data_IF_847360544849
#
_entry.id   IF_847360544849
#
_cell.length_a   1.000
_cell.length_b   1.000
_cell.length_c   1.000
_cell.angle_alpha   90.00
_cell.angle_beta   90.00
_cell.angle_gamma   90.00
#
_symmetry.space_group_name_H-M   'P 1'
#
loop_
_entity.id
_entity.type
_entity.pdbx_description
1 polymer ?
#
# COMPACT_ATOMS: atom_id res chain seq x y z
N UNK A 1 0.52 11.76 -31.17
CA UNK A 1 0.30 13.55 -31.85
C UNK A 1 0.97 14.16 -29.89
N UNK A 2 2.56 13.80 -30.23
CA UNK A 2 3.00 15.21 -28.76
C UNK A 2 2.81 16.67 -29.22
N UNK A 3 2.01 16.84 -27.85
CA UNK A 3 2.24 18.58 -27.63
C UNK A 3 3.47 18.59 -26.94
N UNK A 4 4.39 19.33 -27.57
CA UNK A 4 5.42 19.94 -26.29
C UNK A 4 4.85 21.61 -25.96
N UNK A 5 5.08 21.85 -25.16
CA UNK A 5 5.07 23.71 -24.31
C UNK A 5 6.24 23.39 -25.04
N UNK A 6 6.21 25.18 -24.90
CA UNK A 6 7.22 26.32 -25.09
C UNK A 6 7.55 26.84 -24.21
N UNK A 7 8.92 27.20 -23.64
CA UNK A 7 9.28 28.28 -22.64
C UNK A 7 9.54 29.41 -23.52
N UNK A 8 9.27 30.94 -23.00
CA UNK A 8 9.70 32.15 -23.79
C UNK A 8 10.71 32.46 -24.02
N UNK A 9 11.83 31.76 -23.78
CA UNK A 9 13.32 32.45 -24.20
C UNK A 9 13.90 31.43 -25.46
N UNK A 10 13.40 31.08 -26.04
CA UNK A 10 13.93 30.45 -27.89
C UNK A 10 15.16 29.74 -27.43
N UNK A 11 15.61 29.30 -26.49
CA UNK A 11 16.71 28.45 -26.99
C UNK A 11 17.16 27.10 -26.63
N UNK A 12 17.04 26.53 -27.78
CA UNK A 12 17.53 25.23 -27.56
C UNK A 12 18.76 24.10 -26.79
N UNK A 13 18.90 23.74 -26.11
CA UNK A 13 19.65 22.81 -25.54
C UNK A 13 19.98 21.31 -26.34
N UNK A 14 20.90 21.25 -27.43
CA UNK A 14 21.46 20.33 -28.12
C UNK A 14 22.34 19.56 -27.54
N UNK A 15 22.30 18.33 -26.89
CA UNK A 15 23.37 17.41 -26.85
C UNK A 15 23.92 16.80 -27.78
N UNK A 16 25.49 17.01 -27.52
CA UNK A 16 26.42 16.66 -28.31
C UNK A 16 26.68 15.10 -27.78
N UNK A 17 26.12 14.13 -28.67
CA UNK A 17 27.32 13.11 -29.16
C UNK A 17 29.08 12.90 -29.38
N UNK A 18 30.10 12.70 -28.34
CA UNK A 18 31.84 12.94 -28.55
C UNK A 18 31.87 11.41 -28.82
N UNK A 19 32.20 10.71 -30.25
CA UNK A 19 32.86 9.26 -29.81
C UNK A 19 34.30 9.52 -30.27
N UNK A 20 35.03 8.96 -29.63
CA UNK A 20 36.66 8.84 -29.33
C UNK A 20 37.00 7.78 -30.07
N UNK A 21 38.01 7.77 -30.86
CA UNK A 21 38.51 6.39 -31.76
C UNK A 21 39.86 5.95 -31.35
N UNK A 22 39.51 4.81 -30.95
CA UNK A 22 41.10 4.36 -31.45
C UNK A 22 42.27 4.05 -31.48
N UNK A 23 43.18 3.93 -30.38
CA UNK A 23 44.63 3.30 -30.63
C UNK A 23 45.19 1.88 -30.37
N UNK A 24 45.07 0.87 -30.98
CA UNK A 24 45.91 -0.23 -30.09
C UNK A 24 47.67 -0.41 -30.55
N UNK A 25 48.51 -1.01 -29.98
CA UNK A 25 49.64 -1.98 -30.48
C UNK A 25 49.64 -3.28 -29.85
N UNK A 26 49.56 -4.40 -30.65
CA UNK A 26 50.01 -6.00 -29.88
C UNK A 26 51.56 -5.72 -29.23
N UNK A 27 51.74 -6.22 -28.10
CA UNK A 27 53.15 -6.95 -28.53
C UNK A 27 53.22 -8.49 -27.30
N UNK A 28 53.61 -9.74 -28.21
CA UNK A 28 53.40 -10.57 -27.01
C UNK A 28 54.63 -11.01 -26.27
N UNK A 29 54.69 -11.94 -25.09
CA UNK A 29 55.08 -12.70 -24.79
C UNK A 29 54.70 -14.05 -23.77
N UNK A 30 55.15 -15.30 -24.37
CA UNK A 30 54.65 -16.88 -23.97
C UNK A 30 55.98 -16.39 -22.27
N UNK A 31 55.14 -17.73 -21.46
CA UNK A 31 56.53 -17.89 -20.74
C UNK A 31 55.43 -19.31 -20.19
N UNK A 32 56.08 -20.63 -20.48
CA UNK A 32 55.39 -21.92 -20.10
C UNK A 32 56.45 -21.96 -18.51
N UNK A 33 55.97 -22.53 -17.59
CA UNK A 33 55.87 -23.22 -16.55
C UNK A 33 55.48 -24.58 -15.83
N UNK A 34 56.07 -25.63 -16.44
CA UNK A 34 55.64 -26.72 -15.53
C UNK A 34 56.23 -26.73 -14.25
N UNK A 35 55.45 -27.45 -12.96
CA UNK A 35 56.41 -28.35 -12.21
C UNK A 35 54.83 -29.43 -11.73
N UNK A 36 55.56 -30.35 -11.66
CA UNK A 36 54.88 -31.62 -11.36
C UNK A 36 54.94 -31.71 -9.53
N UNK A 37 53.71 -32.74 -9.31
CA UNK A 37 53.31 -33.46 -8.10
C UNK A 37 53.75 -33.79 -6.45
N UNK A 38 52.89 -33.65 -5.73
CA UNK A 38 52.66 -34.44 -4.84
C UNK A 38 51.23 -34.99 -3.83
N UNK A 39 51.61 -36.42 -4.40
CA UNK A 39 50.52 -37.34 -3.78
C UNK A 39 50.65 -37.57 -2.32
N UNK A 40 49.30 -37.56 -1.89
CA UNK A 40 49.42 -37.91 -0.38
C UNK A 40 48.13 -38.58 -0.33
N UNK A 41 47.99 -39.91 -0.29
CA UNK A 41 47.06 -40.74 0.13
C UNK A 41 45.74 -40.71 1.32
N UNK A 42 44.28 -40.18 1.17
CA UNK A 42 43.75 -40.68 2.47
C UNK A 42 42.54 -40.73 1.72
N UNK A 43 41.71 -41.88 1.71
CA UNK A 43 40.44 -42.88 2.24
C UNK A 43 39.17 -42.29 1.41
N UNK A 44 39.08 -43.16 0.72
CA UNK A 44 37.81 -42.79 -0.33
C UNK A 44 36.31 -43.54 0.47
N UNK A 45 35.62 -42.12 0.82
CA UNK A 45 34.04 -42.65 1.34
C UNK A 45 33.65 -44.20 0.47
N UNK A 46 33.07 -44.92 1.24
CA UNK A 46 32.35 -45.56 0.92
C UNK A 46 31.22 -44.97 -0.38
N UNK A 47 31.40 -45.37 -1.54
CA UNK A 47 30.15 -45.26 -2.22
C UNK A 47 28.59 -45.82 -2.08
N UNK A 48 28.35 -45.54 -0.91
CA UNK A 48 26.71 -45.12 -0.76
C UNK A 48 26.38 -44.82 -2.31
N UNK A 49 25.52 -45.83 -3.17
CA UNK A 49 24.19 -45.96 -3.78
C UNK A 49 23.57 -44.68 -3.41
N UNK A 50 23.97 -43.67 -4.53
CA UNK A 50 23.17 -42.13 -4.22
C UNK A 50 21.68 -43.00 -5.06
N UNK A 51 20.56 -43.16 -4.23
CA UNK A 51 19.30 -43.47 -5.03
C UNK A 51 18.93 -42.22 -5.55
N UNK A 52 18.66 -42.59 -6.87
CA UNK A 52 18.70 -41.66 -8.16
C UNK A 52 17.36 -40.87 -7.55
N UNK A 53 17.95 -39.46 -6.81
CA UNK A 53 16.68 -38.65 -6.47
C UNK A 53 15.91 -38.01 -7.36
N UNK A 54 15.06 -39.16 -8.41
CA UNK A 54 14.79 -38.12 -9.73
C UNK A 54 14.20 -36.75 -9.44
N UNK A 55 14.89 -36.43 -10.52
CA UNK A 55 15.14 -34.88 -10.70
C UNK A 55 13.58 -34.22 -10.69
N UNK A 56 13.05 -32.77 -9.60
CA UNK A 56 12.13 -32.91 -9.31
C UNK A 56 11.38 -32.23 -10.73
N UNK A 57 10.22 -33.09 -10.80
CA UNK A 57 9.14 -32.94 -11.67
C UNK A 57 8.65 -31.52 -11.74
N UNK A 58 8.31 -30.82 -12.55
CA UNK A 58 7.11 -29.83 -12.07
C UNK A 58 5.91 -29.71 -12.25
N UNK A 59 4.93 -29.13 -11.05
CA UNK A 59 3.27 -29.09 -11.37
C UNK A 59 2.95 -28.38 -12.88
N UNK A 60 4.05 -27.03 -12.83
CA UNK A 60 3.56 -26.12 -13.86
C UNK A 60 4.31 -25.64 -14.62
N UNK A 61 4.34 -25.83 -16.10
CA UNK A 61 5.94 -25.00 -17.02
C UNK A 61 4.85 -24.03 -17.61
N UNK A 62 5.34 -22.99 -17.64
CA UNK A 62 5.01 -21.34 -18.29
C UNK A 62 5.90 -21.49 -19.40
N UNK A 63 5.59 -21.18 -20.74
CA UNK A 63 6.46 -21.16 -21.50
C UNK A 63 6.02 -19.99 -22.80
N UNK A 64 7.50 -18.89 -23.18
CA UNK A 64 6.49 -18.38 -24.00
C UNK A 64 7.89 -16.44 -24.30
N UNK A 65 7.67 -16.14 -24.94
CA UNK A 65 8.84 -14.93 -25.01
C UNK A 65 8.73 -13.97 -24.23
N UNK A 66 7.46 -13.66 -23.75
CA UNK A 66 7.65 -12.25 -22.74
C UNK A 66 7.94 -12.78 -21.21
N UNK A 67 8.78 -13.36 -20.55
CA UNK A 67 8.89 -13.88 -19.61
C UNK A 67 10.06 -12.40 -18.56
N UNK A 68 9.52 -11.45 -18.27
CA UNK A 68 10.32 -10.78 -17.54
C UNK A 68 10.95 -10.98 -16.02
N UNK A 69 11.83 -11.35 -15.97
CA UNK A 69 12.64 -11.63 -14.82
C UNK A 69 13.19 -10.50 -13.72
N UNK A 70 12.90 -8.99 -14.53
CA UNK A 70 13.74 -8.38 -13.56
C UNK A 70 15.03 -7.86 -13.55
N UNK A 71 15.73 -9.18 -13.99
CA UNK A 71 17.15 -9.32 -13.68
C UNK A 71 17.96 -9.22 -15.25
N UNK A 72 17.62 -8.82 -15.83
CA UNK A 72 17.99 -8.06 -17.07
C UNK A 72 18.06 -9.56 -17.83
N UNK A 73 18.15 -10.74 -17.57
CA UNK A 73 18.15 -12.12 -18.83
C UNK A 73 16.97 -12.59 -18.24
N UNK A 74 16.26 -12.27 -19.81
CA UNK A 74 14.69 -13.41 -19.17
C UNK A 74 14.46 -14.52 -19.78
N UNK A 75 14.06 -15.30 -19.40
CA UNK A 75 14.26 -16.80 -19.94
C UNK A 75 13.01 -17.10 -20.66
N UNK A 76 13.08 -18.13 -21.09
CA UNK A 76 11.51 -18.39 -22.13
C UNK A 76 10.81 -19.57 -21.78
N UNK A 77 11.23 -19.82 -20.59
CA UNK A 77 10.19 -21.04 -19.73
C UNK A 77 10.62 -20.54 -18.16
N UNK A 78 9.65 -21.21 -17.52
CA UNK A 78 10.02 -21.36 -15.66
C UNK A 78 8.89 -22.29 -15.50
N UNK A 79 9.74 -23.30 -14.48
CA UNK A 79 9.05 -24.44 -13.77
C UNK A 79 8.37 -24.08 -12.45
N UNK A 80 7.62 -24.03 -11.78
CA UNK A 80 7.28 -24.04 -10.59
C UNK A 80 6.43 -25.62 -10.63
N UNK A 81 6.74 -25.55 -8.86
CA UNK A 81 6.26 -26.59 -8.48
C UNK A 81 5.47 -26.39 -6.74
N UNK A 82 3.90 -26.76 -6.59
CA UNK A 82 3.85 -25.85 -5.26
C UNK A 82 3.68 -24.43 -5.15
N UNK A 83 4.43 -23.96 -3.98
CA UNK A 83 4.60 -22.05 -4.04
C UNK A 83 6.18 -22.16 -4.54
N UNK A 84 6.59 -22.58 -5.54
CA UNK A 84 7.96 -22.30 -5.77
C UNK A 84 8.44 -22.39 -7.59
N UNK A 85 9.27 -21.61 -7.62
CA UNK A 85 10.09 -21.29 -9.04
C UNK A 85 11.02 -22.38 -8.53
N UNK A 86 11.75 -23.76 -9.39
CA UNK A 86 12.29 -24.47 -9.50
C UNK A 86 13.22 -24.30 -10.49
N UNK A 87 13.49 -23.88 -11.35
CA UNK A 87 13.67 -23.84 -12.70
C UNK A 87 13.24 -22.18 -13.47
N UNK A 88 14.11 -21.56 -13.76
CA UNK A 88 14.22 -20.54 -15.24
C UNK A 88 15.08 -21.11 -15.74
N UNK A 89 14.84 -20.98 -17.87
CA UNK A 89 15.64 -21.07 -18.97
C UNK A 89 14.91 -20.56 -19.97
N UNK A 90 15.55 -22.13 -20.72
CA UNK A 90 14.61 -22.57 -22.29
C UNK A 90 13.37 -23.33 -21.79
N UNK A 91 13.08 -23.77 -22.66
CA UNK A 91 11.86 -24.97 -22.57
C UNK A 91 12.76 -25.55 -22.70
N UNK A 92 13.87 -26.04 -23.91
CA UNK A 92 14.49 -27.17 -23.95
C UNK A 92 15.11 -27.63 -22.77
N UNK A 93 15.92 -26.40 -21.84
CA UNK A 93 16.66 -26.86 -20.59
C UNK A 93 15.73 -27.63 -19.53
N UNK A 94 14.03 -26.87 -19.49
CA UNK A 94 13.38 -27.52 -18.40
C UNK A 94 12.56 -28.66 -18.84
N UNK A 95 13.17 -29.37 -20.08
CA UNK A 95 12.31 -30.60 -20.50
C UNK A 95 12.38 -31.80 -19.97
N UNK A 96 13.10 -31.71 -18.84
CA UNK A 96 13.90 -33.03 -18.49
C UNK A 96 12.52 -32.53 -16.72
N UNK A 97 12.21 -31.73 -16.87
CA UNK A 97 11.17 -31.24 -15.43
C UNK A 97 10.06 -31.54 -15.65
N UNK A 98 9.49 -31.68 -17.37
CA UNK A 98 8.03 -31.76 -17.52
C UNK A 98 8.06 -33.26 -17.67
N UNK A 99 6.96 -34.03 -16.66
CA UNK A 99 6.36 -35.15 -16.58
C UNK A 99 5.02 -35.34 -17.44
N UNK A 100 4.26 -36.87 -17.04
CA UNK A 100 3.15 -37.21 -17.46
C UNK A 100 1.58 -36.30 -16.62
N UNK A 101 2.10 -35.80 -15.36
CA UNK A 101 1.07 -34.73 -14.66
C UNK A 101 0.87 -32.90 -14.93
N UNK A 102 2.04 -33.01 -15.31
CA UNK A 102 2.98 -31.48 -15.76
C UNK A 102 1.92 -30.63 -16.94
N UNK A 103 1.21 -29.40 -16.17
CA UNK A 103 0.63 -28.26 -17.28
C UNK A 103 1.82 -27.96 -17.88
N UNK A 104 1.41 -27.62 -19.03
CA UNK A 104 2.27 -26.78 -19.97
C UNK A 104 1.35 -25.65 -20.27
N UNK A 105 1.72 -24.61 -19.85
CA UNK A 105 1.22 -23.30 -20.47
C UNK A 105 1.79 -22.26 -21.23
N UNK A 106 1.21 -22.01 -22.58
CA UNK A 106 2.31 -21.19 -23.41
C UNK A 106 1.42 -19.86 -23.51
N UNK A 107 2.21 -18.76 -23.30
CA UNK A 107 1.72 -17.01 -22.73
C UNK A 107 1.36 -16.44 -23.76
N UNK A 108 1.64 -17.35 -25.43
CA UNK A 108 1.54 -16.11 -26.38
C UNK A 108 1.81 -14.95 -26.71
N UNK A 109 1.22 -13.70 -26.73
CA UNK A 109 1.61 -12.68 -26.26
C UNK A 109 1.32 -12.23 -24.96
N UNK A 110 0.95 -12.83 -24.35
CA UNK A 110 0.68 -12.61 -23.05
C UNK A 110 2.34 -12.34 -22.17
N UNK A 111 2.32 -11.68 -20.85
CA UNK A 111 3.24 -11.12 -20.42
C UNK A 111 3.62 -12.04 -18.86
N UNK A 112 4.45 -12.44 -18.36
CA UNK A 112 4.69 -13.40 -17.05
C UNK A 112 5.92 -12.32 -16.25
N UNK A 113 5.34 -11.49 -15.71
CA UNK A 113 6.43 -10.93 -14.87
C UNK A 113 5.92 -11.16 -12.68
N UNK A 114 7.20 -11.20 -12.16
CA UNK A 114 6.78 -10.81 -10.75
C UNK A 114 5.62 -10.26 -10.09
N UNK A 115 5.30 -10.41 -9.24
CA UNK A 115 3.96 -10.12 -8.59
C UNK A 115 4.55 -8.49 -7.94
N UNK A 116 3.36 -7.48 -8.17
CA UNK A 116 4.01 -6.06 -7.60
C UNK A 116 4.15 -6.29 -6.52
N UNK A 117 4.45 -5.59 -5.59
CA UNK A 117 4.91 -5.92 -4.32
C UNK A 117 4.30 -3.94 -3.32
N UNK A 118 3.50 -3.79 -2.94
CA UNK A 118 2.91 -2.79 -2.12
C UNK A 118 4.30 -2.42 -0.80
N UNK A 119 5.41 -1.81 -1.28
CA UNK A 119 6.33 -1.63 -0.13
C UNK A 119 5.91 -0.91 0.74
N UNK A 120 4.92 -0.06 0.97
CA UNK A 120 4.15 0.83 2.00
C UNK A 120 2.61 0.95 2.23
N UNK A 121 2.12 0.17 2.96
CA UNK A 121 0.71 0.25 2.91
C UNK A 121 -0.22 0.64 4.34
N UNK A 122 -1.54 0.79 4.38
CA UNK A 122 -2.65 0.25 5.12
C UNK A 122 -3.79 -0.08 4.85
N UNK A 123 -3.45 -1.48 4.90
CA UNK A 123 -4.32 -2.59 4.49
C UNK A 123 -5.95 -2.26 5.36
N UNK A 124 -5.21 -2.68 6.58
CA UNK A 124 -6.21 -2.63 7.50
C UNK A 124 -7.56 -1.28 7.38
N UNK A 125 -6.89 -0.04 6.88
CA UNK A 125 -7.61 1.06 6.45
C UNK A 125 -8.53 1.04 4.96
N UNK A 126 -7.93 0.21 4.28
CA UNK A 126 -8.68 -0.02 2.98
C UNK A 126 -9.64 -1.02 3.39
N UNK A 127 -9.50 -2.34 4.08
CA UNK A 127 -10.65 -3.06 4.73
C UNK A 127 -11.45 -2.42 5.00
N UNK A 128 -11.37 -1.46 5.94
CA UNK A 128 -12.81 -0.69 6.89
C UNK A 128 -13.49 0.18 5.17
N UNK A 129 -13.02 0.43 4.42
CA UNK A 129 -13.65 1.63 3.15
C UNK A 129 -13.72 0.20 2.30
N UNK A 130 -13.78 -0.93 2.15
CA UNK A 130 -14.14 -1.90 1.29
C UNK A 130 -15.27 -2.04 0.53
N UNK A 131 -16.15 -1.95 1.54
CA UNK A 131 -17.31 -2.16 0.64
C UNK A 131 -18.11 -0.72 0.77
N UNK A 132 -17.51 0.50 0.64
CA UNK A 132 -17.69 1.94 0.85
C UNK A 132 -17.60 1.92 -0.81
N UNK A 133 -18.93 2.83 -1.33
CA UNK A 133 -19.20 3.62 -2.61
C UNK A 133 -17.64 4.29 -3.16
N UNK A 134 -17.06 3.75 -4.19
CA UNK A 134 -15.95 4.31 -4.59
C UNK A 134 -16.58 5.94 -5.39
N UNK A 135 -16.23 6.49 -4.97
CA UNK A 135 -16.63 8.49 -5.43
C UNK A 135 -15.26 9.04 -5.81
N UNK A 136 -14.26 8.26 -5.81
CA UNK A 136 -13.24 8.84 -6.23
C UNK A 136 -12.93 9.48 -7.49
N UNK A 137 -12.50 10.43 -8.09
CA UNK A 137 -12.13 10.88 -9.83
C UNK A 137 -11.36 10.30 -9.85
N UNK A 138 -11.16 10.71 -11.61
CA UNK A 138 -10.07 10.38 -12.50
C UNK A 138 -9.14 10.65 -11.89
N UNK A 139 -7.78 9.53 -11.95
CA UNK A 139 -8.05 8.43 -12.83
C UNK A 139 -8.23 6.99 -11.46
N UNK A 140 -8.40 7.50 -10.11
CA UNK A 140 -8.49 6.21 -9.65
C UNK A 140 -9.98 5.58 -9.42
N UNK A 141 -10.91 6.65 -9.82
CA UNK A 141 -12.85 5.96 -9.54
C UNK A 141 -13.24 7.10 -10.82
N UNK A 142 -13.86 6.77 -11.15
CA UNK A 142 -15.10 7.45 -12.03
C UNK A 142 -15.84 8.72 -11.74
N UNK A 143 -15.95 8.92 -11.06
CA UNK A 143 -16.80 10.54 -10.52
C UNK A 143 -16.68 11.65 -10.54
N UNK A 144 -16.62 12.65 -11.96
CA UNK A 144 -16.14 13.54 -12.74
C UNK A 144 -17.03 14.74 -11.68
N UNK A 145 -18.26 14.43 -11.37
CA UNK A 145 -19.22 15.06 -10.88
C UNK A 145 -19.83 15.05 -9.90
N UNK A 146 -20.34 15.62 -9.14
CA UNK A 146 -21.68 15.77 -8.13
C UNK A 146 -22.91 14.81 -8.55
N UNK A 147 -23.14 14.93 -9.61
CA UNK A 147 -24.26 13.99 -10.64
C UNK A 147 -23.52 12.37 -10.71
N UNK A 148 -22.73 12.36 -10.60
CA UNK A 148 -21.60 10.79 -11.01
C UNK A 148 -21.77 10.53 -9.40
N UNK A 149 -21.46 11.31 -8.61
CA UNK A 149 -21.71 10.76 -6.96
C UNK A 149 -22.79 10.23 -6.65
N UNK A 150 -24.04 11.19 -7.14
CA UNK A 150 -25.39 10.96 -7.02
C UNK A 150 -25.48 9.54 -7.92
N UNK A 151 -25.74 9.28 -9.07
CA UNK A 151 -25.55 7.89 -9.58
C UNK A 151 -24.76 6.91 -9.41
N UNK A 152 -23.93 7.06 -8.52
CA UNK A 152 -22.82 5.99 -8.07
C UNK A 152 -23.71 5.64 -6.59
N UNK A 153 -24.18 6.19 -6.13
CA UNK A 153 -24.60 5.72 -4.75
C UNK A 153 -25.89 5.52 -5.07
N UNK A 154 -26.69 5.28 -5.88
CA UNK A 154 -28.10 5.18 -6.65
C UNK A 154 -28.07 3.79 -6.90
N UNK A 155 -26.56 3.47 -7.77
CA UNK A 155 -26.63 2.28 -8.80
C UNK A 155 -26.50 1.15 -7.62
N UNK A 156 -25.50 1.73 -6.73
CA UNK A 156 -24.99 0.59 -5.43
C UNK A 156 -26.24 -0.02 -4.56
N UNK A 157 -27.29 1.00 -4.61
CA UNK A 157 -28.29 0.57 -3.67
C UNK A 157 -29.32 -0.44 -4.16
N UNK A 158 -29.76 0.13 -6.11
CA UNK A 158 -30.80 -1.15 -6.66
C UNK A 158 -29.70 -2.29 -6.83
N UNK A 159 -28.39 -2.36 -7.40
CA UNK A 159 -27.63 -3.27 -6.69
C UNK A 159 -27.51 -4.42 -6.40
N UNK A 160 -27.36 -3.77 -5.22
CA UNK A 160 -26.83 -4.36 -3.87
C UNK A 160 -28.48 -4.93 -3.52
N UNK A 161 -29.68 -4.37 -3.48
CA UNK A 161 -30.48 -4.49 -3.36
C UNK A 161 -30.82 -4.08 -1.48
N UNK A 162 -30.41 -2.56 -1.25
CA UNK A 162 -30.06 -2.11 0.11
C UNK A 162 -31.63 -2.36 0.44
N UNK A 163 -31.31 -2.32 1.90
CA UNK A 163 -32.73 -2.57 2.52
C UNK A 163 -33.02 -0.43 3.24
N UNK A 164 -34.44 -0.33 3.09
CA UNK A 164 -34.78 0.85 3.47
C UNK A 164 -34.41 1.34 4.42
N UNK A 165 -33.42 2.59 5.16
CA UNK A 165 -33.43 2.90 6.45
C UNK A 165 -32.04 1.95 6.48
N UNK A 166 -31.39 0.99 6.11
CA UNK A 166 -29.63 0.79 5.75
C UNK A 166 -29.06 2.15 5.70
N UNK A 167 -28.10 2.18 6.53
CA UNK A 167 -26.72 3.31 5.90
C UNK A 167 -25.87 2.74 5.14
N UNK A 168 -25.71 4.06 3.39
CA UNK A 168 -25.05 3.65 2.63
C UNK A 168 -23.51 4.68 2.75
N UNK A 169 -22.77 3.97 2.54
CA UNK A 169 -21.48 4.99 2.62
C UNK A 169 -20.82 5.26 1.31
N UNK A 170 -20.05 5.97 1.32
CA UNK A 170 -19.94 6.04 0.15
C UNK A 170 -18.23 7.49 0.39
N UNK A 171 -16.86 6.81 -0.36
CA UNK A 171 -15.45 7.62 0.28
C UNK A 171 -14.57 7.65 -1.05
N UNK A 172 -13.91 9.07 -1.02
CA UNK A 172 -12.54 9.33 -1.95
C UNK A 172 -13.12 10.02 -2.96
N UNK A 173 -13.90 11.17 -2.73
CA UNK A 173 -14.93 12.36 -3.76
C UNK A 173 -13.84 13.46 -3.23
N UNK A 174 -13.11 13.90 -4.09
CA UNK A 174 -12.77 15.58 -4.34
C UNK A 174 -13.01 16.44 -4.65
N UNK A 175 -13.70 18.06 -3.83
CA UNK A 175 -14.56 19.00 -4.18
C UNK A 175 -13.66 19.76 -5.62
N UNK A 176 -12.44 19.65 -4.88
CA UNK A 176 -11.14 20.41 -5.96
C UNK A 176 -11.25 19.98 -7.26
N UNK A 177 -11.39 18.26 -7.52
CA UNK A 177 -11.13 18.23 -9.08
C UNK A 177 -12.95 17.60 -9.46
N UNK A 178 -14.06 17.68 -9.01
CA UNK A 178 -15.38 17.74 -9.34
C UNK A 178 -15.30 19.11 -10.72
N UNK A 179 -16.57 18.57 -11.10
CA UNK A 179 -16.87 19.33 -12.29
C UNK A 179 -17.35 20.85 -11.92
N UNK A 180 -18.26 20.76 -10.18
CA UNK A 180 -18.75 21.87 -9.64
C UNK A 180 -17.76 22.81 -9.06
N UNK A 181 -16.79 22.30 -8.89
CA UNK A 181 -15.28 22.74 -7.81
C UNK A 181 -16.20 23.35 -6.27
N UNK A 182 -16.94 22.33 -5.85
CA UNK A 182 -17.72 22.94 -4.58
C UNK A 182 -17.76 20.97 -3.81
N UNK A 183 -17.82 21.14 -2.27
CA UNK A 183 -18.33 19.84 -2.00
C UNK A 183 -20.32 19.34 -2.21
N UNK A 184 -20.48 18.13 -2.54
CA UNK A 184 -21.80 17.89 -2.68
C UNK A 184 -22.42 18.39 -1.33
N UNK A 185 -23.82 18.64 -1.50
CA UNK A 185 -24.68 18.58 0.04
C UNK A 185 -26.12 18.00 0.20
N UNK A 186 -26.83 17.73 1.67
CA UNK A 186 -27.83 17.04 1.86
C UNK A 186 -28.57 17.17 0.57
N UNK A 187 -28.81 18.67 -0.09
CA UNK A 187 -29.78 18.81 -1.06
C UNK A 187 -29.34 17.38 -2.46
N UNK A 188 -28.15 17.44 -2.62
CA UNK A 188 -27.31 16.57 -4.07
C UNK A 188 -27.46 15.32 -3.22
N UNK A 189 -27.21 14.59 -1.96
CA UNK A 189 -27.50 13.54 -1.83
C UNK A 189 -28.81 12.76 -1.54
N UNK A 190 -29.69 14.02 -1.75
CA UNK A 190 -31.30 13.33 -1.08
C UNK A 190 -31.67 13.02 -2.87
N UNK A 191 -31.05 13.54 -3.48
CA UNK A 191 -31.56 12.91 -5.06
C UNK A 191 -30.92 11.27 -5.38
N UNK A 192 -29.75 11.03 -4.47
CA UNK A 192 -29.65 9.67 -4.84
C UNK A 192 -30.86 8.44 -4.21
N UNK A 193 -31.16 9.27 -3.01
CA UNK A 193 -32.51 8.61 -2.07
C UNK A 193 -32.96 9.55 -1.04
N UNK A 194 -33.54 9.40 -0.88
CA UNK A 194 -34.68 9.73 0.88
C UNK A 194 -35.10 8.82 1.21
N UNK A 195 -34.67 7.76 1.42
CA UNK A 195 -35.23 6.43 2.03
C UNK A 195 -34.24 5.68 2.78
N UNK A 196 -32.79 5.97 2.38
CA UNK A 196 -31.37 5.71 2.71
C UNK A 196 -31.03 6.54 3.45
N UNK A 197 -30.41 6.63 4.50
CA UNK A 197 -29.36 7.61 4.91
C UNK A 197 -28.13 7.31 4.34
N UNK A 198 -27.45 8.48 3.96
CA UNK A 198 -26.55 8.16 3.05
C UNK A 198 -24.93 9.04 3.50
N UNK A 199 -23.95 8.86 3.95
CA UNK A 199 -22.75 9.44 4.36
C UNK A 199 -22.06 8.84 3.16
N UNK A 200 -21.41 10.33 2.98
CA UNK A 200 -20.11 10.04 2.04
C UNK A 200 -18.74 11.09 2.52
N UNK A 201 -17.45 10.35 2.40
CA UNK A 201 -16.53 10.91 3.35
C UNK A 201 -15.31 11.35 2.59
N UNK A 202 -14.92 12.49 2.41
CA UNK A 202 -14.10 13.32 1.49
C UNK A 202 -12.61 12.45 1.39
N UNK A 203 -11.53 12.44 0.12
CA UNK A 203 -10.68 11.96 -0.24
C UNK A 203 -9.64 11.93 1.02
N UNK A 204 -9.58 13.56 1.74
CA UNK A 204 -8.63 13.75 2.66
C UNK A 204 -9.04 13.13 4.19
N UNK A 205 -9.90 12.58 4.01
CA UNK A 205 -10.47 11.96 5.53
C UNK A 205 -11.02 13.14 6.31
N UNK A 206 -10.90 14.19 6.40
CA UNK A 206 -11.42 15.45 6.99
C UNK A 206 -12.64 15.80 7.22
N UNK A 207 -13.26 15.56 5.94
CA UNK A 207 -14.62 16.01 5.44
C UNK A 207 -15.77 14.70 5.04
N UNK A 208 -16.82 15.07 5.40
CA UNK A 208 -17.70 14.05 5.58
C UNK A 208 -19.31 14.94 4.98
N UNK A 209 -20.19 14.71 4.34
CA UNK A 209 -21.41 14.75 4.15
C UNK A 209 -22.43 13.79 4.16
N UNK A 210 -23.33 14.53 4.90
CA UNK A 210 -24.95 13.32 5.62
C UNK A 210 -26.08 13.76 4.71
N UNK A 211 -26.70 13.20 3.88
CA UNK A 211 -28.17 13.20 3.60
C UNK A 211 -29.08 13.71 4.39
N UNK A 212 -29.87 14.46 4.09
CA UNK A 212 -31.37 14.97 4.93
C UNK A 212 -31.53 13.56 5.80
N UNK A 213 -31.97 12.22 5.75
CA UNK A 213 -32.05 11.28 6.27
C UNK A 213 -30.68 10.95 7.94
N UNK A 214 -29.63 10.96 7.26
CA UNK A 214 -28.44 10.71 7.99
C UNK A 214 -28.86 11.54 8.98
N UNK A 215 -29.04 13.23 8.58
CA UNK A 215 -29.12 14.36 9.83
C UNK A 215 -30.13 14.09 10.61
N UNK A 216 -31.23 13.69 9.99
CA UNK A 216 -32.50 13.83 10.90
C UNK A 216 -32.36 12.29 12.12
N UNK A 217 -31.45 11.08 11.70
CA UNK A 217 -31.30 10.23 12.37
C UNK A 217 -30.26 10.15 13.44
N UNK A 218 -29.43 11.50 13.03
CA UNK A 218 -29.18 11.78 14.05
C UNK A 218 -28.78 12.84 15.29
N UNK A 219 -30.41 13.46 14.64
CA UNK A 219 -30.77 14.81 15.41
C UNK A 219 -30.33 16.47 14.97
N UNK A 220 -29.43 16.20 14.14
CA UNK A 220 -28.70 17.37 13.55
C UNK A 220 -30.06 18.50 13.05
N UNK A 221 -29.78 19.62 13.44
CA UNK A 221 -30.59 20.60 13.02
C UNK A 221 -30.51 22.13 13.01
N UNK A 222 -31.47 23.09 12.93
CA UNK A 222 -30.43 24.58 13.07
C UNK A 222 -30.17 24.90 14.18
N UNK A 223 -30.43 24.10 14.91
CA UNK A 223 -29.81 24.47 17.02
C UNK A 223 -28.43 23.63 17.05
N UNK A 224 -28.30 22.64 16.49
CA UNK A 224 -26.82 21.59 16.71
C UNK A 224 -25.93 22.64 16.61
N UNK A 225 -25.27 22.67 17.90
CA UNK A 225 -23.99 23.95 18.05
C UNK A 225 -22.57 23.11 17.36
N UNK A 226 -21.69 23.33 17.02
CA UNK A 226 -20.57 23.03 16.46
C UNK A 226 -19.56 22.35 17.18
N UNK A 227 -19.13 21.30 17.08
CA UNK A 227 -18.11 20.61 18.76
C UNK A 227 -16.95 21.62 18.54
N UNK A 228 -16.22 21.07 19.50
CA UNK A 228 -15.25 21.93 19.78
C UNK A 228 -13.87 21.49 18.71
N UNK A 229 -13.17 21.81 17.69
CA UNK A 229 -12.68 21.52 16.98
C UNK A 229 -13.39 20.60 15.48
N UNK A 230 -14.59 21.27 14.84
CA UNK A 230 -15.02 20.84 13.93
C UNK A 230 -16.25 21.98 13.48
N UNK A 231 -17.02 22.21 12.30
CA UNK A 231 -17.73 22.92 12.13
C UNK A 231 -19.02 22.15 11.26
N UNK A 232 -20.14 22.53 11.53
CA UNK A 232 -21.45 22.22 10.70
C UNK A 232 -21.67 22.92 9.78
N UNK A 233 -21.41 23.00 8.48
CA UNK A 233 -21.83 23.92 7.38
C UNK A 233 -23.58 23.63 7.28
N UNK A 234 -23.71 25.05 7.06
CA UNK A 234 -25.02 25.54 6.61
C UNK A 234 -25.46 26.41 5.57
N UNK A 235 -26.63 26.27 4.82
CA UNK A 235 -27.22 26.68 4.25
C UNK A 235 -27.29 28.53 5.19
N UNK A 236 -28.17 29.13 3.98
CA UNK A 236 -28.47 30.97 4.09
C UNK A 236 -29.89 31.08 5.68
N UNK A 237 -30.21 29.58 5.02
CA UNK A 237 -31.69 29.92 6.45
C UNK A 237 -30.72 29.12 7.74
N UNK A 238 -29.75 29.22 7.78
CA UNK A 238 -29.05 28.43 9.25
C UNK A 238 -29.57 26.42 9.46
N UNK A 239 -29.91 26.46 8.30
CA UNK A 239 -30.02 24.80 8.01
C UNK A 239 -29.03 23.98 8.02
N UNK A 240 -28.09 23.22 8.57
CA UNK A 240 -27.44 22.14 8.05
C UNK A 240 -27.57 21.78 6.74
N UNK A 241 -26.54 22.20 6.00
CA UNK A 241 -26.11 22.03 4.70
C UNK A 241 -25.70 20.10 4.20
N UNK A 242 -25.24 19.35 5.15
CA UNK A 242 -25.05 18.32 5.54
C UNK A 242 -23.36 18.66 5.83
N UNK A 243 -22.52 19.23 5.09
CA UNK A 243 -20.89 19.32 5.47
C UNK A 243 -20.49 19.19 6.56
N UNK A 244 -19.63 18.33 7.21
CA UNK A 244 -18.99 18.23 8.50
C UNK A 244 -17.65 18.66 8.37
N UNK A 245 -17.16 19.34 9.03
CA UNK A 245 -15.81 19.17 9.30
C UNK A 245 -15.00 18.71 10.30
N UNK A 246 -14.27 17.77 10.47
CA UNK A 246 -13.23 17.63 11.37
C UNK A 246 -13.91 16.57 12.47
N UNK A 247 -13.78 17.04 13.57
CA UNK A 247 -14.61 16.27 14.79
C UNK A 247 -16.34 16.84 15.12
N UNK A 248 -16.99 17.38 13.77
CA UNK A 248 -18.08 17.38 13.66
C UNK A 248 -18.35 16.05 12.70
N UNK A 249 -17.93 15.45 11.74
CA UNK A 249 -17.89 14.39 11.35
C UNK A 249 -18.58 13.31 12.41
N UNK A 250 -18.07 13.47 13.53
CA UNK A 250 -18.47 12.29 14.84
C UNK A 250 -20.21 12.33 15.36
N UNK A 251 -20.69 13.39 14.76
CA UNK A 251 -22.29 13.84 14.86
C UNK A 251 -22.74 12.86 13.44
N UNK A 252 -22.54 12.53 12.78
CA UNK A 252 -22.69 11.77 11.78
C UNK A 252 -23.07 10.00 12.28
N UNK A 253 -23.93 9.49 11.30
CA UNK A 253 -23.82 7.69 12.00
C UNK A 253 -22.32 6.79 11.29
N UNK A 254 -22.01 6.45 11.27
CA UNK A 254 -20.65 5.50 11.02
C UNK A 254 -20.90 3.88 11.28
N UNK A 255 -20.62 3.92 9.95
CA UNK A 255 -20.69 1.84 9.59
C UNK A 255 -20.10 1.31 10.29
N UNK A 256 -19.04 1.72 10.67
CA UNK A 256 -17.98 1.30 11.49
C UNK A 256 -18.55 0.78 13.03
N UNK A 257 -19.33 1.33 13.35
CA UNK A 257 -19.55 1.61 14.83
C UNK A 257 -20.60 0.25 14.95
N UNK A 258 -21.73 -0.11 14.21
CA UNK A 258 -22.21 -1.02 14.16
C UNK A 258 -21.74 -2.65 13.57
N UNK A 259 -20.14 -2.81 13.23
CA UNK A 259 -20.02 -3.92 11.95
C UNK A 259 -19.46 -4.89 13.49
N UNK A 260 -19.86 -6.03 12.94
CA UNK A 260 -19.32 -7.61 13.85
C UNK A 260 -18.04 -7.84 13.73
N UNK A 261 -17.26 -8.41 14.58
CA UNK A 261 -16.14 -8.78 14.36
C UNK A 261 -16.00 -10.19 13.11
N UNK A 262 -16.83 -10.56 12.76
CA UNK A 262 -17.50 -11.35 11.89
C UNK A 262 -17.21 -10.95 10.08
N UNK A 263 -18.27 -9.37 9.85
CA UNK A 263 -18.41 -8.96 9.11
C UNK A 263 -16.65 -7.98 8.78
N UNK A 264 -15.69 -7.30 10.20
CA UNK A 264 -14.49 -7.21 9.28
C UNK A 264 -13.69 -8.30 8.99
N UNK A 265 -13.69 -9.51 9.38
CA UNK A 265 -12.59 -10.36 8.76
C UNK A 265 -13.25 -10.95 6.88
N UNK A 266 -14.78 -10.39 6.91
CA UNK A 266 -15.13 -10.42 5.77
C UNK A 266 -14.35 -8.59 4.48
N UNK A 267 -14.74 -7.96 5.21
CA UNK A 267 -13.92 -6.82 4.91
C UNK A 267 -12.62 -6.80 4.52
N UNK A 268 -11.65 -7.49 5.10
CA UNK A 268 -10.21 -7.66 5.30
C UNK A 268 -9.75 -8.79 4.04
N UNK A 269 -10.90 -9.64 3.85
CA UNK A 269 -10.99 -10.51 2.25
C UNK A 269 -11.10 -9.94 1.98
N UNK A 270 -11.96 -9.24 1.25
CA UNK A 270 -12.57 -8.29 -0.11
C UNK A 270 -11.22 -7.63 -0.10
N UNK A 271 -10.68 -6.86 0.76
CA UNK A 271 -9.50 -5.74 0.32
C UNK A 271 -8.25 -6.77 0.14
N UNK A 272 -7.97 -7.97 0.56
CA UNK A 272 -7.34 -8.34 0.30
C UNK A 272 -7.01 -9.33 -1.05
N UNK A 273 -8.36 -9.33 -2.03
CA UNK A 273 -9.01 -9.39 -3.19
C UNK A 273 -8.78 -8.00 -4.09
N UNK A 274 -8.77 -7.07 -3.58
CA UNK A 274 -8.55 -5.92 -4.05
C UNK A 274 -6.98 -5.79 -4.60
N UNK A 275 -6.15 -6.23 -3.54
CA UNK A 275 -5.37 -6.23 -4.07
C UNK A 275 -4.77 -7.39 -5.29
N UNK A 276 -4.72 -8.66 -4.81
CA UNK A 276 -4.30 -9.59 -5.70
C UNK A 276 -5.08 -9.46 -7.51
N UNK A 277 -6.48 -8.69 -7.23
CA UNK A 277 -6.79 -8.42 -8.73
C UNK A 277 -5.88 -6.99 -9.83
N UNK A 278 -4.86 -6.43 -8.46
CA UNK A 278 -4.33 -5.36 -9.50
C UNK A 278 -2.88 -6.19 -9.37
N UNK A 279 -2.71 -7.55 -9.46
CA UNK A 279 -1.36 -8.03 -9.35
C UNK A 279 -0.55 -8.07 -8.40
N UNK A 280 -1.10 -7.62 -7.23
CA UNK A 280 0.01 -6.93 -6.06
C UNK A 280 -0.08 -8.40 -4.91
N UNK A 281 0.95 -8.85 -5.03
CA UNK A 281 0.83 -10.14 -4.49
C UNK A 281 1.94 -10.36 -3.50
N UNK A 282 2.25 -9.08 -2.63
CA UNK A 282 2.76 -8.71 -1.22
C UNK A 282 2.38 -7.49 -0.95
N UNK A 283 1.94 -7.43 0.08
CA UNK A 283 1.90 -5.97 0.69
C UNK A 283 2.21 -6.06 2.33
N UNK A 284 1.99 -4.52 2.72
CA UNK A 284 2.95 -4.07 3.97
C UNK A 284 1.22 -3.57 4.95
N UNK A 285 0.97 -3.88 6.10
CA UNK A 285 0.08 -3.33 6.92
C UNK A 285 1.12 -2.83 8.31
N UNK A 286 1.08 -1.32 8.08
CA UNK A 286 1.74 -0.81 9.19
C UNK A 286 1.39 0.30 10.09
N UNK A 287 1.86 0.18 11.29
CA UNK A 287 1.42 1.17 12.08
C UNK A 287 0.24 0.93 13.04
N UNK A 288 0.34 -1.03 13.16
CA UNK A 288 -0.67 -1.52 13.83
C UNK A 288 -0.38 -1.63 15.27
N UNK A 289 -1.71 -1.86 16.12
CA UNK A 289 -1.28 -2.39 17.47
C UNK A 289 -1.53 -3.55 17.66
N UNK A 290 -0.20 -4.36 18.42
CA UNK A 290 -0.37 -5.60 18.64
C UNK A 290 -1.73 -6.91 18.53
N UNK A 291 -2.86 -6.36 19.37
CA UNK A 291 -3.80 -6.77 19.00
C UNK A 291 -4.42 -7.47 18.60
N UNK A 292 -4.17 -6.46 17.07
CA UNK A 292 -5.00 -6.43 15.58
C UNK A 292 -4.27 -7.26 15.12
N UNK A 293 -2.71 -7.60 14.82
CA UNK A 293 -1.75 -8.09 14.92
C UNK A 293 -1.95 -9.95 15.02
N UNK A 294 -2.51 -10.10 15.87
CA UNK A 294 -3.09 -10.99 16.48
C UNK A 294 -4.22 -11.82 15.88
N UNK A 295 -5.39 -10.88 15.63
CA UNK A 295 -6.62 -10.91 14.84
C UNK A 295 -5.94 -11.09 13.64
N UNK A 296 -5.24 -10.39 12.57
CA UNK A 296 -4.55 -10.68 11.02
C UNK A 296 -3.93 -12.28 11.35
N UNK A 297 -3.11 -12.60 12.12
CA UNK A 297 -2.68 -13.94 12.40
C UNK A 297 -3.85 -15.40 12.50
N UNK A 298 -4.78 -14.90 13.32
CA UNK A 298 -5.24 -15.87 13.02
C UNK A 298 -6.20 -15.68 12.30
N UNK A 299 -7.07 -14.89 11.68
CA UNK A 299 -7.48 -15.08 10.65
C UNK A 299 -6.49 -15.66 9.34
N UNK A 300 -5.47 -15.81 8.94
CA UNK A 300 -4.46 -16.43 8.57
C UNK A 300 -4.36 -18.00 8.36
N UNK A 301 -4.26 -18.19 9.71
CA UNK A 301 -4.68 -19.46 10.26
C UNK A 301 -5.70 -20.69 10.26
N UNK A 302 -7.02 -19.34 9.94
CA UNK A 302 -8.39 -20.46 9.57
C UNK A 302 -8.32 -20.36 7.96
N UNK A 303 -7.70 -19.67 7.61
CA UNK A 303 -7.96 -19.50 5.97
C UNK A 303 -6.61 -18.59 4.98
N UNK A 304 -5.30 -19.16 4.18
CA UNK A 304 -4.71 -18.41 4.33
C UNK A 304 -4.79 -17.53 3.46
N UNK A 305 -3.91 -16.00 3.38
CA UNK A 305 -4.48 -15.23 2.86
C UNK A 305 -3.65 -15.47 1.03
N UNK A 306 -4.51 -14.93 0.33
CA UNK A 306 -4.05 -14.60 -1.57
C UNK A 306 -2.85 -13.97 -1.63
N UNK A 307 -2.35 -13.15 -0.94
CA UNK A 307 -1.30 -12.18 -1.15
C UNK A 307 -0.77 -12.56 0.37
N UNK A 308 0.63 -12.09 0.19
CA UNK A 308 1.39 -12.44 1.38
C UNK A 308 1.54 -10.52 1.92
N UNK A 309 0.96 -10.94 3.57
CA UNK A 309 0.89 -9.78 4.16
C UNK A 309 2.44 -9.12 5.46
N UNK A 310 2.95 -8.08 5.11
CA UNK A 310 4.25 -8.14 6.45
C UNK A 310 3.41 -6.94 6.77
N UNK A 311 2.99 -7.71 8.61
CA UNK A 311 2.43 -6.25 9.45
C UNK A 311 4.13 -5.35 9.83
N UNK A 312 3.61 -4.41 10.50
CA UNK A 312 4.68 -3.53 11.35
C UNK A 312 3.88 -3.48 12.32
N UNK A 313 4.26 -3.23 13.69
CA UNK A 313 3.83 -3.17 14.97
C UNK A 313 4.24 -1.22 15.28
N UNK A 314 3.07 -0.86 16.19
CA UNK A 314 3.28 0.65 16.14
C UNK A 314 4.57 0.58 17.16
N UNK A 315 5.47 1.45 16.91
CA UNK A 315 6.68 1.66 18.26
C UNK A 315 6.17 2.51 19.23
N UNK A 316 5.50 3.61 18.87
CA UNK A 316 5.68 5.23 19.59
C UNK A 316 4.84 4.69 20.58
N UNK A 317 3.81 4.49 21.13
CA UNK A 317 3.31 3.91 22.41
C UNK A 317 3.14 2.82 22.61
N UNK A 318 3.95 2.44 22.73
CA UNK A 318 4.44 0.61 23.26
C UNK A 318 5.89 1.07 24.43
N UNK A 319 5.81 0.52 25.49
CA UNK A 319 6.69 0.43 26.21
C UNK A 319 8.02 -0.26 25.61
N UNK A 320 9.04 -0.11 26.53
CA UNK A 320 10.59 -0.90 26.48
C UNK A 320 10.08 -2.21 26.27
N UNK A 321 9.92 -2.46 27.38
CA UNK A 321 9.51 -4.04 27.84
C UNK A 321 8.62 -4.81 26.40
N UNK A 322 7.64 -4.36 26.01
CA UNK A 322 6.62 -4.65 25.13
C UNK A 322 7.50 -4.46 23.77
N UNK A 323 8.71 -3.46 23.16
CA UNK A 323 9.53 -3.40 22.00
C UNK A 323 10.95 -4.55 22.44
N UNK A 324 10.90 -4.86 22.97
CA UNK A 324 11.81 -5.98 24.03
C UNK A 324 11.19 -7.34 23.57
N UNK A 325 9.51 -7.71 23.61
CA UNK A 325 8.95 -8.71 23.04
C UNK A 325 9.00 -9.27 21.59
N UNK A 326 8.92 -7.92 20.93
CA UNK A 326 8.64 -8.40 19.47
C UNK A 326 9.87 -9.14 18.83
N UNK A 327 9.74 -10.42 18.33
CA UNK A 327 10.46 -11.15 18.02
C UNK A 327 9.72 -11.18 15.80
N UNK A 328 11.14 -11.22 15.26
CA UNK A 328 10.74 -10.70 14.16
C UNK A 328 10.49 -12.30 13.28
N UNK A 329 9.49 -12.34 12.45
CA UNK A 329 8.75 -13.28 11.77
C UNK A 329 9.44 -13.86 10.20
N UNK A 330 10.59 -14.51 9.99
CA UNK A 330 11.14 -14.88 8.94
C UNK A 330 10.40 -15.58 7.71
N UNK A 331 9.55 -16.32 8.30
CA UNK A 331 8.63 -16.86 7.38
C UNK A 331 7.12 -16.55 7.30
N UNK A 332 6.53 -16.86 6.28
CA UNK A 332 5.21 -16.72 6.46
C UNK A 332 4.56 -17.77 6.65
N UNK A 333 3.30 -17.41 7.69
CA UNK A 333 2.33 -18.23 7.81
C UNK A 333 1.19 -18.35 7.08
N UNK A 334 0.53 -19.26 6.13
CA UNK A 334 -0.66 -18.86 5.54
C UNK A 334 -0.70 -17.40 4.56
N UNK A 335 0.30 -16.38 4.65
CA UNK A 335 0.60 -15.17 3.76
C UNK A 335 0.80 -15.09 5.04
N UNK A 336 0.83 -14.45 6.00
CA UNK A 336 1.13 -13.72 6.93
C UNK A 336 2.44 -13.90 7.60
N UNK A 337 2.93 -12.32 8.00
CA UNK A 337 4.34 -12.30 8.87
C UNK A 337 4.29 -10.98 9.70
N UNK A 338 4.76 -10.70 10.79
CA UNK A 338 5.12 -10.03 11.71
C UNK A 338 6.58 -9.88 11.14
N UNK A 339 6.66 -8.51 10.26
CA UNK A 339 7.93 -8.06 9.75
C UNK A 339 8.91 -7.16 10.43
N UNK A 340 8.44 -6.51 11.44
CA UNK A 340 9.36 -5.56 12.31
C UNK A 340 8.14 -5.04 13.05
N UNK A 341 8.68 -3.53 12.95
CA UNK A 341 8.16 -2.39 13.78
C UNK A 341 7.93 -1.18 13.01
N UNK A 342 7.37 -0.08 13.34
CA UNK A 342 6.67 1.33 13.18
C UNK A 342 6.92 2.31 13.84
N UNK A 343 8.16 2.97 13.18
CA UNK A 343 8.32 4.46 14.16
C UNK A 343 7.21 6.06 12.99
N UNK A 344 7.12 6.76 13.66
CA UNK A 344 6.46 7.86 12.75
C UNK A 344 7.39 9.03 14.31
N UNK A 345 8.14 9.97 13.08
CA UNK A 345 8.67 10.90 13.84
C UNK A 345 8.23 12.27 13.54
N UNK A 346 7.34 12.54 12.21
CA UNK A 346 6.46 13.63 12.39
C UNK A 346 5.59 13.60 11.18
N UNK A 347 4.78 14.34 11.10
CA UNK A 347 3.56 14.72 10.62
C UNK A 347 3.98 15.02 9.31
N UNK A 348 2.75 15.38 7.88
CA UNK A 348 2.71 15.39 6.55
C UNK A 348 2.61 16.86 6.24
N UNK A 349 4.18 16.99 4.95
CA UNK A 349 3.47 18.30 4.04
C UNK A 349 2.34 18.68 4.23
N UNK A 350 1.29 17.86 3.80
CA UNK A 350 -0.01 18.20 3.36
C UNK A 350 -0.78 19.25 4.13
N UNK A 351 -0.38 18.30 5.59
CA UNK A 351 -1.44 19.04 6.81
C UNK A 351 -0.04 20.25 7.27
N UNK A 352 0.81 20.25 6.91
CA UNK A 352 2.19 21.25 7.29
C UNK A 352 2.25 21.34 8.74
N UNK A 353 2.51 19.78 8.87
CA UNK A 353 3.15 18.99 10.26
C UNK A 353 4.25 18.23 10.03
N UNK A 354 4.61 18.15 8.83
CA UNK A 354 6.23 17.54 8.64
C UNK A 354 7.32 18.46 8.82
N UNK A 355 8.10 17.84 10.15
CA UNK A 355 8.96 18.68 11.03
C UNK A 355 10.61 19.13 10.51
N UNK A 356 10.38 20.69 9.57
CA UNK A 356 11.36 21.19 8.95
C UNK A 356 12.55 21.82 9.92
N UNK A 357 13.75 21.82 8.73
CA UNK A 357 14.93 22.79 9.89
C UNK A 357 14.71 23.98 9.77
N UNK A 358 13.89 24.50 8.52
CA UNK A 358 13.67 26.17 7.81
C UNK A 358 12.04 26.37 8.36
N UNK A 359 11.58 27.62 8.11
CA UNK A 359 9.96 27.45 8.50
C UNK A 359 9.50 27.05 7.02
N UNK A 360 8.02 26.97 7.36
CA UNK A 360 7.25 26.79 6.22
C UNK A 360 6.82 28.18 5.39
N UNK A 361 6.77 27.99 4.32
CA UNK A 361 6.84 29.13 3.28
C UNK A 361 5.51 29.71 3.65
N UNK A 362 4.48 28.77 4.17
CA UNK A 362 3.11 29.18 4.28
C UNK A 362 2.63 28.04 5.41
N UNK A 363 2.70 28.49 7.04
CA UNK A 363 2.76 27.80 7.93
C UNK A 363 0.84 27.55 7.85
N UNK A 364 0.60 26.32 8.60
CA UNK A 364 -1.17 26.35 9.25
C UNK A 364 -1.76 27.83 9.58
N UNK A 365 -3.22 27.81 9.14
CA UNK A 365 -4.30 29.06 9.64
C UNK A 365 -3.59 29.80 11.22
N UNK A 366 -2.96 30.68 11.36
CA UNK A 366 -2.82 31.21 12.37
C UNK A 366 -1.00 31.05 13.09
N UNK A 367 -0.24 30.11 12.38
CA UNK A 367 0.64 29.99 12.74
C UNK A 367 1.80 31.03 12.42
N UNK A 368 2.94 30.96 13.16
CA UNK A 368 4.00 32.15 13.25
C UNK A 368 5.15 31.96 11.85
N UNK A 369 4.98 33.27 11.53
CA UNK A 369 6.24 33.15 10.27
C UNK A 369 7.76 32.09 10.50
N UNK A 370 7.88 31.86 11.49
CA UNK A 370 9.19 31.28 12.23
C UNK A 370 8.83 29.57 12.36
N UNK A 371 7.08 29.10 12.10
CA UNK A 371 6.47 28.13 12.19
C UNK A 371 7.53 26.98 11.15
N UNK A 372 7.76 25.88 11.97
CA UNK A 372 8.95 24.35 11.24
C UNK A 372 7.79 23.09 11.90
N UNK A 373 6.48 23.03 11.81
CA UNK A 373 6.37 21.87 12.55
C UNK A 373 6.85 21.63 14.19
N UNK A 374 6.61 20.48 14.18
CA UNK A 374 7.43 19.71 15.16
C UNK A 374 7.47 18.33 15.28
N UNK A 375 8.59 17.61 15.81
CA UNK A 375 8.03 16.04 15.97
C UNK A 375 7.28 15.28 16.52
N UNK A 376 6.55 14.44 15.76
CA UNK A 376 5.56 13.18 16.33
C UNK A 376 5.61 12.87 17.31
N UNK A 377 6.87 12.33 17.75
CA UNK A 377 7.25 11.28 18.85
C UNK A 377 8.74 12.20 19.77
N UNK A 378 9.08 11.47 20.73
CA UNK A 378 9.83 12.56 21.54
C UNK A 378 11.12 12.03 21.19
N UNK A 379 12.64 12.92 20.51
CA UNK A 379 13.47 12.52 20.14
C UNK A 379 14.88 11.85 20.75
N UNK A 380 14.60 12.04 21.94
CA UNK A 380 15.86 11.81 22.47
C UNK A 380 14.81 10.10 23.29
N UNK A 381 13.71 10.01 22.87
CA UNK A 381 13.03 8.34 23.57
C UNK A 381 13.58 7.63 22.24
N UNK A 382 13.46 8.40 20.75
CA UNK A 382 13.65 7.06 19.07
C UNK A 382 14.97 7.00 19.67
N UNK A 383 16.11 8.07 20.12
CA UNK A 383 17.81 7.31 19.89
C UNK A 383 18.24 6.89 20.80
N UNK A 384 17.55 6.90 22.11
CA UNK A 384 17.88 6.05 22.97
C UNK A 384 17.27 4.12 22.75
N UNK A 385 16.11 4.33 21.73
CA UNK A 385 15.29 2.72 21.52
C UNK A 385 15.82 2.41 20.41
N UNK A 386 16.41 3.26 18.96
CA UNK A 386 16.42 2.24 17.94
C UNK A 386 17.97 1.92 17.65
N UNK A 387 18.75 1.90 18.85
CA UNK A 387 20.19 1.16 18.59
C UNK A 387 20.09 -0.35 18.93
N UNK A 388 19.65 -0.51 19.99
CA UNK A 388 18.81 -1.75 20.62
C UNK A 388 17.96 -2.42 19.75
N UNK A 389 17.06 -1.90 18.69
CA UNK A 389 16.45 -2.60 17.80
C UNK A 389 17.17 -2.79 16.82
N UNK A 390 18.08 -2.27 16.29
CA UNK A 390 19.06 -2.52 15.00
C UNK A 390 19.99 -3.91 15.42
N UNK A 391 20.27 -3.82 16.60
CA UNK A 391 20.92 -4.75 17.13
C UNK A 391 20.69 -5.61 16.99
N UNK A 392 19.44 -6.02 17.71
CA UNK A 392 18.75 -7.59 17.23
C UNK A 392 18.21 -7.99 16.10
N UNK A 393 18.68 -7.03 14.90
CA UNK A 393 18.29 -7.48 13.53
C UNK A 393 16.77 -7.08 13.64
N UNK A 394 15.99 -6.31 14.17
CA UNK A 394 14.52 -5.91 14.08
C UNK A 394 14.22 -5.38 13.15
N UNK A 395 13.45 -5.19 11.74
CA UNK A 395 13.32 -4.48 10.90
C UNK A 395 12.58 -2.95 11.66
N UNK A 396 13.22 -2.15 11.45
CA UNK A 396 12.15 -0.77 11.96
C UNK A 396 11.94 0.12 10.34
N UNK A 397 10.74 0.56 10.27
CA UNK A 397 10.24 1.72 9.53
C UNK A 397 10.15 2.68 10.01
N UNK A 398 10.54 4.03 9.69
CA UNK A 398 10.12 4.84 10.18
C UNK A 398 9.96 6.06 9.24
N UNK A 399 8.44 6.68 9.78
CA UNK A 399 7.81 7.69 8.98
C UNK A 399 8.87 8.93 8.92
N UNK A 400 9.23 9.39 8.17
CA UNK A 400 9.96 11.10 8.09
C UNK A 400 9.87 11.79 6.93
N UNK A 401 9.12 12.72 6.51
CA UNK A 401 8.63 13.61 5.85
C UNK A 401 9.27 14.87 5.52
N UNK A 402 10.03 15.59 6.86
CA UNK A 402 10.23 16.64 6.83
C UNK A 402 12.33 16.51 7.64
N UNK A 403 13.46 17.44 6.42
CA UNK A 403 14.03 17.42 6.79
C UNK A 403 14.93 16.93 7.98
N UNK A 404 14.41 18.01 9.21
CA UNK A 404 14.65 17.37 10.37
C UNK A 404 14.21 16.27 11.28
N UNK A 405 13.57 15.83 10.80
CA UNK A 405 12.41 14.62 11.02
C UNK A 405 13.53 13.23 10.39
N UNK A 406 14.35 13.46 9.13
CA UNK A 406 14.97 12.75 8.06
C UNK A 406 16.34 12.85 9.05
N UNK A 407 17.10 13.90 9.47
CA UNK A 407 18.57 14.60 10.15
C UNK A 407 18.23 13.02 11.94
N UNK A 408 17.26 13.29 12.00
CA UNK A 408 16.71 12.65 13.70
C UNK A 408 17.12 11.14 13.31
N UNK A 409 16.03 10.54 12.32
CA UNK A 409 16.41 9.13 11.39
C UNK A 409 17.34 8.61 11.75
N UNK A 410 18.59 9.57 10.75
CA UNK A 410 19.91 8.91 9.92
C UNK A 410 21.14 9.23 11.66
N UNK A 411 20.77 10.05 12.23
CA UNK A 411 21.11 9.97 13.68
C UNK A 411 21.59 8.43 14.64
N UNK A 412 20.16 8.15 14.84
CA UNK A 412 20.31 7.22 15.47
C UNK A 412 20.52 5.74 14.89
#
# INVERSE_FOLDING_TARGET
MNTRLQTKDGAWLGFKNNAWRRQTPLLALLASALFLVACSDEAAPPSGTAADAAAPVADTVYVGEHILSMTGVNPSAVAVRGDRIIATGSEQELASLIGAATQVVELGEQALLPGFIDAHGHFSALARTADYVDLSPPPVGGAESIADIVRALRLNIEQNSIPAGTLVTGFGYDDSLLEERRHPTRIDLDEASTVHPIVIRHVSGHLAVGNSMALAGAGINADTQNPAGGIVRRLTDGSPDGVMEETAMTLLPDAMASLTPERFAELRRQALKIYAGYGITTIQDSNLPLEYIEVLRQEAAVEAYPVDMVAYAMANPISDEVLDSIELEKEYSNGFRLGGIKFTLDGSPQGRTAWLTEPYREGPPGAADDYVAYPSYEPSEYLRRIPAIIERGLPALVHVNGDAAIDLMLEG
#
